data_IF_054167882790
#
_entry.id   IF_054167882790
#
_cell.length_a   1.000
_cell.length_b   1.000
_cell.length_c   1.000
_cell.angle_alpha   90.00
_cell.angle_beta   90.00
_cell.angle_gamma   90.00
#
_symmetry.space_group_name_H-M   'P 1'
#
loop_
_entity.id
_entity.type
_entity.pdbx_description
1 polymer ?
#
# COMPACT_ATOMS: atom_id res chain seq x y z
N UNK A 1 -27.91 16.20 -38.67
CA UNK A 1 -27.57 14.72 -38.06
C UNK A 1 -25.97 13.56 -38.03
N UNK A 2 -25.95 13.85 -39.63
CA UNK A 2 -25.12 12.59 -39.95
C UNK A 2 -23.69 12.83 -40.40
N UNK A 3 -23.10 14.30 -40.66
CA UNK A 3 -21.88 14.80 -41.11
C UNK A 3 -20.58 14.65 -40.06
N UNK A 4 -20.13 13.57 -39.60
CA UNK A 4 -19.33 13.50 -38.54
C UNK A 4 -17.99 14.04 -39.28
N UNK A 5 -17.59 13.57 -40.61
CA UNK A 5 -16.57 14.07 -41.33
C UNK A 5 -16.30 15.75 -41.10
N UNK A 6 -17.67 16.74 -41.32
CA UNK A 6 -17.15 17.96 -41.18
C UNK A 6 -17.14 18.68 -39.65
N UNK A 7 -17.78 17.87 -38.94
CA UNK A 7 -17.54 18.24 -37.13
C UNK A 7 -16.10 17.72 -36.80
N UNK A 8 -15.46 16.21 -37.55
CA UNK A 8 -13.87 16.53 -37.21
C UNK A 8 -13.07 17.24 -37.61
N UNK A 9 -13.26 17.89 -39.03
CA UNK A 9 -12.48 18.88 -39.86
C UNK A 9 -12.92 20.22 -38.40
N UNK A 10 -13.70 20.21 -38.47
CA UNK A 10 -14.07 21.46 -37.78
C UNK A 10 -13.09 21.93 -36.42
N UNK A 11 -13.41 20.35 -35.47
CA UNK A 11 -12.12 20.15 -34.23
C UNK A 11 -10.91 20.70 -34.58
N UNK A 12 -10.84 19.97 -35.61
CA UNK A 12 -9.40 20.33 -36.22
C UNK A 12 -8.80 21.51 -36.75
N UNK A 13 -9.80 22.06 -37.09
CA UNK A 13 -9.54 23.39 -37.71
C UNK A 13 -9.52 24.28 -36.25
N UNK A 14 -10.57 24.05 -35.55
CA UNK A 14 -10.04 25.17 -33.68
C UNK A 14 -8.61 24.29 -32.72
N UNK A 15 -8.54 23.11 -33.38
CA UNK A 15 -7.63 22.62 -32.62
C UNK A 15 -6.22 23.39 -32.95
N UNK A 16 -5.76 23.59 -34.34
CA UNK A 16 -4.65 24.51 -34.95
C UNK A 16 -4.70 25.80 -34.56
N UNK A 17 -6.23 26.53 -34.15
CA UNK A 17 -5.88 27.69 -34.41
C UNK A 17 -5.96 28.02 -32.92
N UNK A 18 -5.79 27.28 -31.69
CA UNK A 18 -5.92 27.19 -30.45
C UNK A 18 -6.59 27.83 -29.49
N UNK A 19 -7.96 27.75 -30.30
CA UNK A 19 -9.29 28.64 -29.93
C UNK A 19 -9.51 28.34 -28.67
N UNK A 20 -9.72 28.92 -27.71
CA UNK A 20 -10.45 29.03 -26.21
C UNK A 20 -11.95 27.88 -26.85
N UNK A 21 -12.64 28.01 -27.77
CA UNK A 21 -13.59 27.49 -27.68
C UNK A 21 -13.51 25.57 -28.11
N UNK A 22 -12.40 25.23 -28.92
CA UNK A 22 -12.33 23.75 -28.97
C UNK A 22 -12.56 22.62 -28.05
N UNK A 23 -12.67 23.21 -26.66
CA UNK A 23 -12.87 22.07 -25.51
C UNK A 23 -14.37 21.92 -25.56
N UNK A 24 -14.98 22.83 -25.64
CA UNK A 24 -16.79 23.36 -25.61
C UNK A 24 -17.25 22.35 -26.88
N UNK A 25 -16.82 22.51 -28.07
CA UNK A 25 -16.92 22.12 -29.10
C UNK A 25 -16.79 20.30 -29.24
N UNK A 26 -15.57 20.07 -28.88
CA UNK A 26 -15.34 19.21 -28.28
C UNK A 26 -16.09 18.27 -27.37
N UNK A 27 -16.37 18.71 -26.79
CA UNK A 27 -17.40 17.93 -25.67
C UNK A 27 -18.43 17.63 -26.91
N UNK A 28 -19.41 18.64 -27.00
CA UNK A 28 -20.40 18.83 -27.84
C UNK A 28 -20.47 17.89 -28.96
N UNK A 29 -19.35 17.94 -29.51
CA UNK A 29 -19.08 16.95 -31.01
C UNK A 29 -18.55 15.60 -30.59
N UNK A 30 -18.15 15.01 -29.54
CA UNK A 30 -17.53 13.80 -29.16
C UNK A 30 -18.57 12.81 -28.54
N UNK A 31 -19.92 13.74 -28.49
CA UNK A 31 -20.63 12.73 -28.45
C UNK A 31 -21.74 11.95 -29.48
N UNK A 32 -21.42 12.84 -30.92
CA UNK A 32 -22.05 12.86 -32.09
C UNK A 32 -21.05 12.42 -33.69
N UNK A 33 -19.91 12.26 -32.89
CA UNK A 33 -19.14 11.14 -33.40
C UNK A 33 -19.22 9.56 -33.28
N UNK A 34 -19.20 8.37 -34.29
CA UNK A 34 -19.15 7.06 -33.67
C UNK A 34 -17.98 6.89 -33.34
N UNK A 35 -17.10 7.31 -33.51
CA UNK A 35 -15.18 7.05 -33.67
C UNK A 35 -15.04 7.97 -32.71
N UNK A 36 -14.41 7.95 -31.64
CA UNK A 36 -13.47 8.86 -30.85
C UNK A 36 -12.04 8.92 -31.44
N UNK A 37 -11.53 7.74 -30.90
CA UNK A 37 -10.36 7.37 -31.84
C UNK A 37 -9.84 8.26 -32.93
N UNK A 38 -10.58 8.59 -33.89
CA UNK A 38 -10.15 9.21 -35.04
C UNK A 38 -10.32 10.80 -34.48
N UNK A 39 -10.96 11.19 -33.86
CA UNK A 39 -10.38 12.97 -33.25
C UNK A 39 -9.21 12.72 -32.59
N UNK A 40 -8.71 11.81 -31.67
CA UNK A 40 -7.63 11.59 -30.75
C UNK A 40 -6.48 11.56 -31.63
N UNK A 41 -6.44 10.50 -32.95
CA UNK A 41 -5.25 10.43 -33.52
C UNK A 41 -5.09 11.30 -34.43
N UNK A 42 -6.36 12.25 -35.00
CA UNK A 42 -5.59 13.73 -36.06
C UNK A 42 -5.72 14.98 -34.88
N UNK A 43 -5.97 15.35 -33.45
CA UNK A 43 -5.42 16.44 -32.74
C UNK A 43 -4.05 16.35 -31.46
N UNK A 44 -4.46 14.74 -30.75
CA UNK A 44 -3.68 14.43 -29.31
C UNK A 44 -2.58 13.64 -29.84
N UNK A 45 -2.88 12.79 -30.63
CA UNK A 45 -1.72 11.56 -30.97
C UNK A 45 -0.07 12.09 -30.88
N UNK A 46 0.09 13.46 -31.76
CA UNK A 46 1.60 13.67 -31.77
C UNK A 46 2.10 14.13 -30.70
N UNK A 47 1.21 14.48 -29.73
CA UNK A 47 1.51 15.00 -28.21
C UNK A 47 1.37 13.90 -27.36
N UNK A 48 0.64 12.66 -27.27
CA UNK A 48 0.32 11.86 -26.37
C UNK A 48 1.85 10.58 -26.68
N UNK A 49 2.66 10.83 -26.11
CA UNK A 49 3.93 9.94 -25.92
C UNK A 49 3.17 8.84 -24.71
N UNK A 50 2.79 7.35 -25.20
CA UNK A 50 2.47 6.45 -24.13
C UNK A 50 3.34 6.28 -23.22
N UNK A 51 3.87 6.71 -22.09
CA UNK A 51 4.57 6.36 -20.83
C UNK A 51 4.93 4.90 -21.00
N UNK A 52 5.78 4.07 -21.36
CA UNK A 52 5.87 2.82 -21.34
C UNK A 52 5.91 2.52 -19.67
N UNK A 53 5.02 2.43 -18.71
CA UNK A 53 5.15 1.80 -17.84
C UNK A 53 5.59 0.27 -18.07
N UNK A 54 7.51 0.13 -17.15
CA UNK A 54 7.56 -1.10 -17.52
C UNK A 54 7.48 -2.18 -16.90
N UNK A 55 6.84 -3.00 -17.56
CA UNK A 55 6.68 -4.62 -17.39
C UNK A 55 7.99 -4.86 -16.70
N UNK A 56 7.49 -4.53 -15.00
CA UNK A 56 8.46 -5.17 -13.61
C UNK A 56 7.46 -6.21 -13.54
N UNK A 57 7.29 -7.46 -14.24
CA UNK A 57 7.16 -9.13 -13.65
C UNK A 57 7.39 -10.17 -15.05
N UNK A 58 8.92 -10.24 -15.39
CA UNK A 58 9.08 -11.10 -16.20
C UNK A 58 10.67 -11.17 -16.45
N UNK A 59 11.78 -11.08 -15.26
CA UNK A 59 13.20 -11.30 -15.22
C UNK A 59 13.28 -11.91 -14.06
N UNK A 60 13.17 -13.04 -13.56
CA UNK A 60 13.91 -13.38 -12.63
C UNK A 60 13.26 -15.13 -11.86
N UNK A 61 13.26 -15.71 -12.99
CA UNK A 61 13.31 -17.52 -13.13
C UNK A 61 14.36 -17.98 -13.74
N UNK A 62 15.31 -17.81 -13.26
CA UNK A 62 16.50 -19.38 -13.16
C UNK A 62 17.42 -19.16 -12.57
N UNK A 63 17.52 -19.55 -11.17
CA UNK A 63 18.55 -20.54 -10.80
C UNK A 63 18.44 -21.45 -9.40
N UNK A 64 18.89 -22.64 -10.34
CA UNK A 64 19.33 -23.93 -9.12
C UNK A 64 18.97 -23.96 -7.38
N UNK A 65 18.11 -25.33 -7.48
CA UNK A 65 18.72 -25.65 -5.77
C UNK A 65 17.64 -26.61 -5.10
N UNK A 66 17.45 -27.72 -5.53
CA UNK A 66 16.43 -28.70 -4.31
C UNK A 66 16.54 -28.33 -2.99
N UNK A 67 15.36 -27.25 -3.45
CA UNK A 67 14.64 -27.40 -2.10
C UNK A 67 13.10 -26.67 -2.28
N UNK A 68 11.98 -26.84 -2.09
CA UNK A 68 10.78 -26.54 -2.91
C UNK A 68 10.70 -24.96 -2.09
N UNK A 69 11.28 -23.94 -2.64
CA UNK A 69 11.27 -22.53 -2.05
C UNK A 69 9.56 -22.53 -1.92
N UNK A 70 10.08 -21.35 -0.70
CA UNK A 70 8.68 -20.94 -0.20
C UNK A 70 7.29 -20.70 -1.31
N UNK A 71 8.07 -19.64 -2.01
CA UNK A 71 7.89 -19.27 -3.18
C UNK A 71 6.71 -20.10 -4.34
N UNK A 72 7.72 -21.28 -4.45
CA UNK A 72 6.91 -22.27 -5.31
C UNK A 72 5.62 -23.14 -4.52
N UNK A 73 6.09 -23.30 -2.87
CA UNK A 73 4.92 -23.61 -2.37
C UNK A 73 3.36 -23.16 -2.32
N UNK A 74 3.72 -21.88 -2.72
CA UNK A 74 3.01 -20.40 -2.54
C UNK A 74 2.06 -20.23 -3.67
N UNK A 75 3.17 -20.62 -4.57
CA UNK A 75 2.27 -20.71 -6.00
C UNK A 75 1.42 -21.88 -6.03
N UNK A 76 1.89 -23.49 -5.87
CA UNK A 76 1.62 -24.42 -5.78
C UNK A 76 -0.21 -24.21 -5.05
N UNK A 77 -0.06 -23.61 -3.80
CA UNK A 77 -1.14 -23.70 -2.67
C UNK A 77 -1.94 -22.72 -3.78
N UNK A 78 -1.81 -21.34 -4.07
CA UNK A 78 -2.64 -20.83 -5.03
C UNK A 78 -3.30 -21.03 -6.06
N UNK A 79 -2.64 -22.12 -6.59
CA UNK A 79 -3.53 -22.79 -7.89
C UNK A 79 -4.17 -23.71 -7.90
N UNK A 80 -4.06 -24.36 -6.36
CA UNK A 80 -5.00 -25.45 -5.88
C UNK A 80 -6.54 -24.90 -5.44
N UNK A 81 -6.46 -23.39 -4.50
CA UNK A 81 -7.31 -22.63 -4.39
C UNK A 81 -8.75 -23.02 -5.76
N UNK A 82 -10.11 -23.26 -5.29
CA UNK A 82 -10.94 -22.64 -6.65
C UNK A 82 -11.05 -21.42 -6.93
N UNK A 83 -11.40 -21.54 -8.26
CA UNK A 83 -11.15 -20.45 -8.90
C UNK A 83 -12.76 -19.29 -8.16
N UNK A 84 -12.02 -17.74 -7.17
CA UNK A 84 -13.08 -17.49 -6.56
C UNK A 84 -14.07 -16.81 -7.81
N UNK A 85 -15.14 -17.38 -7.44
CA UNK A 85 -16.48 -16.95 -8.42
C UNK A 85 -16.40 -15.77 -8.78
N UNK A 86 -16.13 -15.13 -9.76
CA UNK A 86 -16.17 -13.66 -10.08
C UNK A 86 -17.45 -13.09 -9.61
N UNK A 87 -17.34 -12.16 -8.80
CA UNK A 87 -18.77 -11.24 -8.14
C UNK A 87 -19.68 -11.02 -9.40
N UNK A 88 -21.31 -11.45 -9.19
CA UNK A 88 -21.98 -11.38 -10.21
C UNK A 88 -21.95 -9.60 -10.55
N UNK A 89 -21.97 -9.42 -12.03
CA UNK A 89 -21.94 -7.71 -12.44
C UNK A 89 -23.10 -7.27 -11.94
N UNK A 90 -23.23 -6.60 -10.75
CA UNK A 90 -24.16 -5.56 -10.68
C UNK A 90 -24.29 -5.63 -8.96
N UNK A 91 -23.37 -6.03 -8.12
CA UNK A 91 -23.50 -5.47 -6.68
C UNK A 91 -22.24 -5.17 -6.56
N UNK A 92 -22.75 -4.12 -5.64
CA UNK A 92 -21.51 -2.76 -5.01
C UNK A 92 -20.83 -3.78 -4.22
N UNK A 93 -19.48 -4.24 -4.32
CA UNK A 93 -18.83 -4.95 -3.31
C UNK A 93 -18.26 -4.44 -2.03
N UNK A 94 -19.39 -4.04 -1.36
CA UNK A 94 -19.32 -3.71 0.15
C UNK A 94 -18.71 -4.75 1.24
N UNK A 95 -17.27 -5.10 1.03
CA UNK A 95 -16.67 -6.05 1.86
C UNK A 95 -16.73 -6.20 3.13
N UNK A 96 -17.04 -4.86 3.61
CA UNK A 96 -17.72 -4.77 5.19
C UNK A 96 -18.98 -5.62 5.10
N UNK A 97 -19.97 -5.85 4.35
CA UNK A 97 -21.26 -6.39 4.47
C UNK A 97 -21.29 -7.96 4.41
N UNK A 98 -20.02 -8.58 3.13
CA UNK A 98 -20.07 -9.70 3.55
C UNK A 98 -19.29 -10.60 5.07
N UNK A 99 -18.39 -9.90 5.18
CA UNK A 99 -17.88 -9.91 6.82
C UNK A 99 -19.06 -10.06 7.89
N UNK A 100 -19.61 -8.56 7.88
CA UNK A 100 -20.50 -9.27 8.83
C UNK A 100 -21.88 -10.26 8.70
N UNK A 101 -22.19 -10.15 7.26
CA UNK A 101 -23.39 -11.12 7.52
C UNK A 101 -22.33 -12.75 7.54
N UNK A 102 -21.81 -13.27 7.07
CA UNK A 102 -20.46 -14.28 7.61
C UNK A 102 -20.51 -14.79 9.56
N UNK A 103 -19.87 -13.46 9.93
CA UNK A 103 -19.79 -13.44 11.32
C UNK A 103 -21.20 -13.74 11.84
N UNK A 104 -22.32 -13.05 11.70
CA UNK A 104 -23.71 -13.38 12.21
C UNK A 104 -24.25 -14.89 11.95
N UNK A 105 -24.27 -15.42 10.20
CA UNK A 105 -23.78 -16.91 9.89
C UNK A 105 -23.28 -17.73 11.03
N UNK A 106 -21.83 -17.58 11.33
CA UNK A 106 -21.14 -18.30 11.88
C UNK A 106 -21.46 -18.66 13.31
N UNK A 107 -21.78 -17.19 13.96
CA UNK A 107 -22.67 -17.12 15.31
C UNK A 107 -23.97 -18.05 15.76
N UNK A 108 -24.73 -18.11 14.56
CA UNK A 108 -25.64 -19.27 14.55
C UNK A 108 -25.43 -21.04 14.58
N UNK A 109 -23.96 -20.77 14.01
CA UNK A 109 -23.89 -22.72 13.79
C UNK A 109 -22.90 -22.74 15.45
N UNK A 110 -23.06 -22.29 16.66
CA UNK A 110 -21.82 -22.70 17.50
C UNK A 110 -22.50 -23.63 18.11
N UNK A 111 -23.44 -24.66 17.52
CA UNK A 111 -23.64 -25.56 18.07
C UNK A 111 -22.45 -27.09 17.35
N UNK A 112 -21.96 -27.27 16.28
CA UNK A 112 -21.52 -27.73 15.83
C UNK A 112 -20.00 -27.02 15.15
N UNK A 113 -19.00 -27.69 16.09
CA UNK A 113 -18.05 -27.89 15.19
C UNK A 113 -17.30 -29.00 15.18
N UNK A 114 -17.47 -28.83 13.74
CA UNK A 114 -16.99 -29.44 12.85
C UNK A 114 -15.18 -29.48 12.82
N UNK A 115 -14.98 -30.14 13.89
CA UNK A 115 -13.05 -30.48 13.63
C UNK A 115 -12.74 -30.97 12.63
N UNK A 116 -12.32 -30.34 11.35
CA UNK A 116 -11.92 -30.67 10.46
C UNK A 116 -10.48 -31.62 10.86
N UNK A 117 -9.84 -32.61 10.86
CA UNK A 117 -8.99 -32.66 11.36
C UNK A 117 -7.94 -32.36 10.17
N UNK A 118 -7.17 -30.91 11.03
CA UNK A 118 -5.81 -31.09 10.08
C UNK A 118 -4.71 -31.92 10.02
N UNK A 119 -4.03 -32.12 8.81
CA UNK A 119 -3.71 -33.25 8.19
C UNK A 119 -1.68 -32.92 8.81
N UNK A 120 -2.36 -32.50 9.93
CA UNK A 120 -0.49 -32.34 10.91
C UNK A 120 -0.45 -33.14 11.81
N UNK A 121 -0.81 -34.65 11.85
CA UNK A 121 -0.66 -35.50 12.65
C UNK A 121 -0.73 -35.51 13.64
N UNK A 122 -1.86 -34.88 14.37
CA UNK A 122 -2.37 -34.70 16.19
C UNK A 122 -1.24 -33.87 16.88
N UNK A 123 0.16 -33.22 16.06
CA UNK A 123 0.75 -32.56 16.84
C UNK A 123 0.26 -31.03 17.78
N UNK A 124 -0.59 -30.53 16.73
CA UNK A 124 -1.46 -29.34 17.38
C UNK A 124 -2.14 -29.65 18.78
N UNK A 125 -3.14 -30.85 18.19
CA UNK A 125 -3.90 -31.73 19.32
C UNK A 125 -3.05 -31.94 20.32
N UNK A 126 -2.14 -32.17 20.82
CA UNK A 126 -1.38 -32.86 21.83
C UNK A 126 -0.85 -31.58 22.61
N UNK A 127 -0.27 -30.61 21.57
CA UNK A 127 0.19 -29.16 22.33
C UNK A 127 -0.59 -27.93 23.28
N UNK A 128 -2.73 -28.63 22.99
CA UNK A 128 -3.51 -27.72 23.23
C UNK A 128 -3.39 -28.95 24.25
N UNK A 129 -3.76 -30.19 24.46
CA UNK A 129 -4.06 -30.93 25.59
C UNK A 129 -2.95 -31.02 26.42
N UNK A 130 -1.46 -30.71 25.99
CA UNK A 130 -0.13 -30.88 26.91
C UNK A 130 -0.19 -29.43 27.35
N UNK A 131 -0.42 -27.92 27.49
CA UNK A 131 0.41 -27.03 27.54
C UNK A 131 -0.54 -26.08 28.28
N UNK A 132 -0.22 -25.72 29.45
CA UNK A 132 -0.51 -24.64 30.75
C UNK A 132 -0.23 -23.10 29.55
N UNK A 133 -0.51 -23.19 28.35
CA UNK A 133 -0.32 -21.75 27.63
C UNK A 133 1.21 -20.67 27.55
N UNK A 134 2.03 -21.85 28.81
CA UNK A 134 3.33 -20.63 28.71
C UNK A 134 4.55 -21.58 28.06
N UNK A 135 4.92 -20.70 27.27
CA UNK A 135 6.17 -21.37 26.56
C UNK A 135 7.86 -20.68 27.57
N UNK A 136 8.40 -21.94 28.25
CA UNK A 136 9.15 -21.28 28.97
C UNK A 136 10.22 -21.38 28.26
N UNK A 137 10.44 -20.01 28.38
CA UNK A 137 11.92 -19.63 28.29
C UNK A 137 13.32 -19.61 28.83
N UNK A 138 14.33 -20.41 28.32
CA UNK A 138 15.57 -20.94 28.55
C UNK A 138 15.82 -19.81 29.44
N UNK A 139 16.48 -19.68 31.09
CA UNK A 139 16.85 -18.93 32.20
C UNK A 139 18.21 -18.96 31.98
N UNK A 140 19.00 -18.94 30.75
CA UNK A 140 20.81 -18.54 30.96
C UNK A 140 20.82 -17.72 29.75
N UNK A 141 20.61 -16.73 29.89
CA UNK A 141 22.28 -15.85 30.22
C UNK A 141 22.53 -15.23 31.58
N UNK A 142 23.41 -15.78 31.99
CA UNK A 142 23.88 -15.37 32.68
C UNK A 142 24.92 -14.21 32.83
N UNK A 143 24.77 -12.90 33.13
CA UNK A 143 25.85 -11.94 32.80
C UNK A 143 25.79 -11.38 34.60
N UNK A 144 26.41 -11.94 35.35
CA UNK A 144 26.83 -11.12 36.76
C UNK A 144 28.44 -9.99 36.34
N UNK A 145 27.94 -9.15 37.01
CA UNK A 145 28.73 -8.33 36.89
C UNK A 145 28.31 -6.99 37.39
N UNK A 146 28.44 -6.75 38.57
CA UNK A 146 28.11 -5.74 39.46
C UNK A 146 29.07 -4.28 39.32
N UNK A 147 28.15 -3.34 39.44
CA UNK A 147 28.59 -1.86 39.26
C UNK A 147 27.65 -0.57 39.12
N UNK A 148 27.51 0.09 40.34
CA UNK A 148 26.78 0.95 40.26
C UNK A 148 26.85 2.50 39.99
N UNK A 149 25.83 2.94 38.69
CA UNK A 149 25.57 4.41 38.78
C UNK A 149 24.58 4.58 37.85
N UNK A 150 23.60 5.62 38.30
CA UNK A 150 22.88 6.19 37.06
C UNK A 150 22.01 5.47 36.47
N UNK A 151 20.74 5.70 36.06
CA UNK A 151 19.65 5.87 34.71
C UNK A 151 20.09 6.68 34.13
N UNK A 152 19.56 6.20 32.49
CA UNK A 152 18.52 6.67 32.11
C UNK A 152 18.16 5.58 31.57
N UNK A 153 16.46 5.78 31.29
CA UNK A 153 15.35 5.06 31.00
C UNK A 153 15.99 4.41 29.28
N UNK A 154 16.40 2.76 29.04
CA UNK A 154 16.69 2.18 27.95
C UNK A 154 14.98 2.48 27.78
N UNK A 155 15.13 3.13 26.45
CA UNK A 155 14.47 3.49 25.61
C UNK A 155 14.08 1.87 24.88
N UNK A 156 13.37 0.82 25.08
CA UNK A 156 12.73 -0.26 24.38
C UNK A 156 13.34 0.09 22.34
N UNK A 157 14.22 -0.60 22.06
CA UNK A 157 14.50 -0.84 20.90
C UNK A 157 13.65 -2.06 20.03
N UNK A 158 12.43 -1.11 19.87
CA UNK A 158 11.61 -1.70 19.43
C UNK A 158 11.81 -0.99 17.98
N UNK A 159 12.09 -1.38 16.72
CA UNK A 159 12.32 -0.63 15.88
C UNK A 159 11.58 -0.28 14.98
N UNK A 160 10.98 1.06 15.64
CA UNK A 160 9.97 1.91 15.28
C UNK A 160 10.13 2.58 14.06
N UNK A 161 8.79 2.26 13.27
CA UNK A 161 8.90 2.14 11.51
C UNK A 161 8.77 3.62 11.51
N UNK A 162 10.00 4.16 11.64
CA UNK A 162 9.22 5.62 11.27
C UNK A 162 9.38 5.79 9.89
N UNK A 163 8.36 6.61 9.32
CA UNK A 163 7.57 7.43 8.07
C UNK A 163 7.77 8.65 7.94
N UNK A 164 6.79 8.93 6.51
CA UNK A 164 7.20 10.79 7.02
C UNK A 164 6.17 10.90 7.20
N UNK A 165 4.83 10.23 6.81
CA UNK A 165 3.52 10.53 7.30
C UNK A 165 3.51 10.40 8.83
N UNK A 166 4.48 9.76 9.49
CA UNK A 166 4.34 10.02 11.08
C UNK A 166 5.13 11.23 11.16
N UNK A 167 6.04 11.52 11.22
CA UNK A 167 5.87 12.72 11.29
C UNK A 167 5.74 13.84 11.08
N UNK A 168 4.45 13.91 9.97
CA UNK A 168 3.56 14.89 9.59
C UNK A 168 2.56 14.60 10.51
N UNK A 169 1.78 13.75 10.77
CA UNK A 169 1.36 13.53 12.17
C UNK A 169 1.73 13.96 13.56
N UNK A 170 3.17 13.88 14.03
CA UNK A 170 3.43 14.68 15.45
C UNK A 170 3.56 16.21 14.82
N UNK A 171 3.62 16.18 13.69
CA UNK A 171 3.83 18.01 14.06
C UNK A 171 2.62 18.48 13.85
N UNK A 172 1.26 18.11 13.17
CA UNK A 172 0.03 18.10 13.31
C UNK A 172 -0.76 18.12 15.21
N UNK A 173 0.08 17.40 15.76
CA UNK A 173 -0.27 16.90 17.36
C UNK A 173 1.01 18.05 17.82
N UNK A 174 1.97 19.16 17.46
CA UNK A 174 2.46 19.78 18.58
C UNK A 174 3.30 19.41 18.91
N UNK A 175 3.73 18.17 18.46
CA UNK A 175 5.03 17.68 19.19
C UNK A 175 6.52 17.68 18.37
N UNK A 176 6.77 18.84 18.31
CA UNK A 176 7.99 18.80 16.95
C UNK A 176 9.32 18.54 17.23
N UNK A 177 9.48 17.89 18.85
CA UNK A 177 10.88 17.34 18.80
C UNK A 177 10.91 15.83 18.75
N UNK A 178 9.66 14.92 18.31
CA UNK A 178 9.57 13.86 18.38
C UNK A 178 9.41 13.89 16.85
N UNK A 179 9.00 14.26 15.89
CA UNK A 179 8.87 14.95 14.90
C UNK A 179 10.81 15.13 13.95
N UNK A 180 11.08 16.07 14.83
CA UNK A 180 12.30 16.00 14.33
C UNK A 180 13.61 14.89 14.22
N UNK A 181 13.12 14.01 15.78
CA UNK A 181 13.91 12.79 15.58
C UNK A 181 13.79 11.99 14.38
N UNK A 182 12.39 11.81 13.92
CA UNK A 182 12.17 10.86 12.70
C UNK A 182 12.62 11.56 11.69
N UNK A 183 12.74 12.80 11.42
CA UNK A 183 12.95 13.41 10.15
C UNK A 183 14.56 13.42 9.98
N UNK A 184 15.28 13.20 10.95
CA UNK A 184 16.78 13.08 11.03
C UNK A 184 17.06 11.76 10.67
N UNK A 185 16.45 10.90 11.56
CA UNK A 185 16.30 9.32 11.08
C UNK A 185 16.25 8.97 9.67
N UNK A 186 15.44 9.45 9.17
CA UNK A 186 14.94 9.26 7.72
C UNK A 186 15.95 10.21 6.69
N UNK A 187 16.60 11.10 7.35
CA UNK A 187 17.61 11.80 6.45
C UNK A 187 18.68 10.69 6.28
N UNK A 188 19.02 9.89 7.40
CA UNK A 188 19.97 8.91 7.31
C UNK A 188 19.74 7.29 6.49
N UNK A 189 18.74 7.32 6.43
CA UNK A 189 18.35 5.99 5.76
C UNK A 189 17.98 6.53 4.29
N UNK A 190 17.72 7.98 4.01
CA UNK A 190 17.06 8.10 2.72
C UNK A 190 18.32 9.38 2.06
N UNK A 191 19.40 9.45 1.76
CA UNK A 191 20.50 10.21 1.83
C UNK A 191 20.14 11.52 0.31
N UNK A 192 19.43 10.62 -0.79
CA UNK A 192 18.98 10.97 -1.99
C UNK A 192 17.99 12.47 -1.52
N UNK A 193 17.40 12.54 -0.78
CA UNK A 193 16.63 13.43 0.01
C UNK A 193 17.21 14.45 1.04
N UNK A 194 18.32 14.40 0.96
CA UNK A 194 18.66 14.98 2.05
C UNK A 194 18.04 16.53 2.06
N UNK A 195 18.48 17.60 0.90
CA UNK A 195 17.57 18.31 0.91
C UNK A 195 16.84 19.11 1.34
N UNK A 196 15.74 18.06 0.84
CA UNK A 196 14.37 18.36 1.43
C UNK A 196 14.16 18.08 2.89
N UNK A 197 14.86 17.42 3.38
CA UNK A 197 15.15 16.66 5.09
C UNK A 197 15.47 18.16 5.40
N UNK A 198 16.58 18.94 5.04
CA UNK A 198 17.18 20.11 5.64
C UNK A 198 16.13 20.70 5.88
N UNK A 199 15.62 21.25 4.66
CA UNK A 199 14.36 22.38 4.62
C UNK A 199 13.31 21.74 5.76
N UNK A 200 12.64 20.33 5.89
CA UNK A 200 11.99 19.96 6.94
C UNK A 200 12.91 20.36 8.20
N UNK A 201 13.48 20.15 8.42
CA UNK A 201 14.78 20.34 10.12
C UNK A 201 14.43 21.76 10.25
N UNK A 202 14.85 22.50 9.61
CA UNK A 202 14.97 24.47 9.98
C UNK A 202 13.30 24.51 9.94
N UNK A 203 12.39 24.22 9.41
CA UNK A 203 10.89 24.40 9.45
C UNK A 203 10.59 24.08 10.47
N UNK A 204 10.77 22.40 10.80
CA UNK A 204 10.57 22.30 12.65
C UNK A 204 11.11 23.27 13.67
N UNK A 205 12.59 23.07 13.14
CA UNK A 205 13.14 24.27 14.55
C UNK A 205 12.74 25.68 14.54
N UNK A 206 11.94 26.08 13.38
CA UNK A 206 11.43 27.61 13.74
C UNK A 206 10.47 27.19 14.75
N UNK A 207 9.35 26.24 14.40
CA UNK A 207 8.46 25.87 15.32
C UNK A 207 8.49 25.41 16.62
N UNK A 208 9.43 25.15 16.67
CA UNK A 208 10.01 25.02 18.31
C UNK A 208 10.55 25.61 19.07
N UNK A 209 11.18 26.70 18.47
CA UNK A 209 11.70 27.94 18.84
C UNK A 209 9.89 29.17 19.66
N UNK A 210 9.52 29.09 18.35
CA UNK A 210 8.04 29.84 18.03
C UNK A 210 7.20 28.73 19.51
N UNK A 211 7.10 27.33 19.57
CA UNK A 211 6.42 27.03 20.51
C UNK A 211 7.36 27.47 22.29
N UNK A 212 8.70 27.35 22.42
CA UNK A 212 8.97 27.29 23.73
C UNK A 212 9.40 29.24 24.10
N UNK A 213 9.00 30.37 22.71
CA UNK A 213 8.53 31.69 23.16
C UNK A 213 7.29 32.05 23.38
N UNK A 214 6.34 31.26 23.28
CA UNK A 214 4.51 31.38 23.61
C UNK A 214 4.71 31.26 24.80
#
# INVERSE_FOLDING_TARGET
PYFHAARILLLQALHKQHSPLYDQELRRNAVMVPCRNSIFHLTEEAHYKVKEERKRYDSGAQSDGARQSTGQLIDDFLGTLPHAQEPDPGVPADATKDYISYMLQTEHDSTHIDTTPMNGGGVVEQFLEQGDGRIPLPADTATKGDGAAEKPERKTEGKEIFTEIMAGIYIKQGKYESAAKIIRQLSLKYPKKNRYFADQLRFLEKLIINEKNK
#
